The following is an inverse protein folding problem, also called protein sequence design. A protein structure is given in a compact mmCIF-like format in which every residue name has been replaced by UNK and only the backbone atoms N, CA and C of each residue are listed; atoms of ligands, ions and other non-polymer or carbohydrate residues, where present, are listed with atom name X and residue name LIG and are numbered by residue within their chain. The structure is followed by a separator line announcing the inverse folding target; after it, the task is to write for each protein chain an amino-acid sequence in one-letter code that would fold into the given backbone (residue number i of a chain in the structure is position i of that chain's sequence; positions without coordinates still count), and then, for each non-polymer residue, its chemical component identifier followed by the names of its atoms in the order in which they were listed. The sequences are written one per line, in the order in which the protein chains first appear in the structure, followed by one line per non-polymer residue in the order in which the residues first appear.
data_IF_721643430941
#
_entry.id   IF_721643430941
#
_cell.length_a   1.000
_cell.length_b   1.000
_cell.length_c   1.000
_cell.angle_alpha   90.00
_cell.angle_beta   90.00
_cell.angle_gamma   90.00
#
_symmetry.space_group_name_H-M   'P 1'
#
loop_
_entity.id
_entity.type
_entity.pdbx_description
1 polymer ?
#
# COMPACT_ATOMS: atom_id res chain seq x y z
N UNK A 1 23.25 -27.41 44.76
CA UNK A 1 22.87 -25.91 44.28
C UNK A 1 23.68 -24.84 43.61
N UNK A 2 24.97 -24.99 43.72
CA UNK A 2 26.27 -24.17 42.83
C UNK A 2 25.84 -24.15 41.45
N UNK A 3 25.92 -25.47 40.71
CA UNK A 3 26.25 -25.64 39.41
C UNK A 3 25.01 -25.65 38.79
N UNK A 4 24.01 -25.71 39.32
CA UNK A 4 22.64 -24.94 38.33
C UNK A 4 23.00 -23.19 38.65
N UNK A 5 23.30 -22.67 39.41
CA UNK A 5 23.76 -21.17 38.99
C UNK A 5 24.69 -20.76 37.85
N UNK A 6 25.59 -21.74 37.54
CA UNK A 6 26.93 -21.36 36.58
C UNK A 6 26.33 -21.72 35.90
N UNK A 7 25.55 -22.95 35.40
CA UNK A 7 24.74 -23.34 33.97
C UNK A 7 23.83 -21.97 33.63
N UNK A 8 23.32 -21.02 34.32
CA UNK A 8 22.56 -20.52 34.44
C UNK A 8 23.10 -19.04 33.96
N UNK A 9 24.45 -19.02 34.68
CA UNK A 9 25.14 -17.80 34.36
C UNK A 9 25.94 -17.71 32.72
N UNK A 10 26.50 -18.71 32.10
CA UNK A 10 26.93 -19.41 31.04
C UNK A 10 25.56 -19.28 30.17
N UNK A 11 24.48 -19.59 30.14
CA UNK A 11 23.45 -19.86 29.43
C UNK A 11 23.05 -17.86 28.81
N UNK A 12 23.15 -17.25 30.09
CA UNK A 12 23.20 -15.87 30.08
C UNK A 12 24.03 -15.03 29.23
N UNK A 13 25.63 -15.75 29.53
CA UNK A 13 26.41 -15.19 28.86
C UNK A 13 26.57 -15.66 27.44
N UNK A 14 26.30 -16.18 26.88
CA UNK A 14 25.83 -16.77 25.78
C UNK A 14 24.79 -16.22 24.74
N UNK A 15 23.89 -15.44 25.23
CA UNK A 15 23.08 -14.60 24.23
C UNK A 15 23.42 -13.21 24.32
N UNK A 16 24.45 -13.31 24.92
CA UNK A 16 25.48 -11.83 24.72
C UNK A 16 26.94 -11.31 23.62
N UNK A 17 26.51 -12.68 23.19
CA UNK A 17 27.53 -12.83 21.86
C UNK A 17 27.18 -12.03 20.84
N UNK A 18 27.32 -10.89 19.97
CA UNK A 18 26.54 -10.30 18.87
C UNK A 18 27.38 -11.45 17.68
N UNK A 19 26.56 -12.61 17.51
CA UNK A 19 26.35 -12.66 16.19
C UNK A 19 26.50 -11.76 15.01
N UNK A 20 27.20 -11.65 14.97
CA UNK A 20 27.70 -10.97 13.33
C UNK A 20 27.24 -11.35 12.50
N UNK A 21 26.38 -11.60 11.69
CA UNK A 21 25.42 -11.94 10.40
C UNK A 21 26.49 -10.85 9.60
N UNK A 22 27.43 -11.66 8.65
CA UNK A 22 27.83 -10.95 7.54
C UNK A 22 27.46 -10.70 7.06
N UNK A 23 26.75 -9.64 6.65
CA UNK A 23 25.94 -9.14 5.34
C UNK A 23 27.17 -9.18 4.43
N UNK A 24 27.03 -9.92 3.23
CA UNK A 24 28.16 -10.13 2.11
C UNK A 24 26.75 -8.78 1.41
N UNK A 25 28.08 -7.67 1.05
CA UNK A 25 27.66 -6.40 0.42
C UNK A 25 27.96 -7.16 -0.76
N UNK A 26 27.07 -7.22 -1.23
CA UNK A 26 26.86 -7.28 -3.02
C UNK A 26 26.30 -5.81 -2.92
N UNK A 27 26.82 -4.91 -3.69
CA UNK A 27 25.77 -3.77 -3.90
C UNK A 27 24.71 -4.55 -4.35
N UNK A 28 23.34 -4.42 -3.99
CA UNK A 28 22.55 -4.46 -4.55
C UNK A 28 21.81 -3.87 -5.66
N UNK A 29 21.85 -3.99 -7.45
CA UNK A 29 21.04 -2.88 -7.84
C UNK A 29 20.17 -2.60 -7.13
N UNK A 30 19.70 -1.72 -6.51
CA UNK A 30 18.63 -1.25 -5.25
C UNK A 30 16.92 -1.35 -6.34
N UNK A 31 15.77 -1.81 -5.89
CA UNK A 31 14.81 -1.75 -6.21
C UNK A 31 14.66 0.23 -6.03
N UNK A 32 15.39 0.66 -5.16
CA UNK A 32 15.46 1.91 -5.08
C UNK A 32 15.70 3.01 -6.52
N UNK A 33 16.43 2.12 -7.24
CA UNK A 33 17.32 3.08 -8.22
C UNK A 33 16.11 2.85 -9.64
N UNK A 34 15.52 2.53 -9.60
CA UNK A 34 14.20 2.26 -10.49
C UNK A 34 13.22 3.39 -9.96
N UNK A 35 12.66 3.55 -8.75
CA UNK A 35 12.23 4.49 -8.36
C UNK A 35 13.04 6.28 -8.56
N UNK A 36 13.87 6.46 -8.22
CA UNK A 36 14.80 7.44 -8.40
C UNK A 36 14.47 8.08 -10.04
N UNK A 37 14.91 7.04 -10.88
CA UNK A 37 14.43 7.48 -12.44
C UNK A 37 13.57 7.80 -12.78
N UNK A 38 12.66 7.40 -12.06
CA UNK A 38 10.86 7.34 -12.55
C UNK A 38 10.71 8.99 -12.10
N UNK A 39 10.94 9.43 -10.50
CA UNK A 39 10.79 10.79 -10.15
C UNK A 39 11.11 11.71 -11.12
N UNK A 40 12.66 11.49 -10.97
CA UNK A 40 13.53 12.51 -11.80
C UNK A 40 12.63 12.38 -13.49
N UNK A 41 12.14 11.19 -13.93
CA UNK A 41 11.71 11.41 -15.16
C UNK A 41 9.88 12.22 -14.81
N UNK A 42 9.47 12.24 -14.31
CA UNK A 42 8.14 12.44 -13.58
C UNK A 42 8.25 13.96 -13.35
N UNK A 43 9.44 14.90 -12.98
CA UNK A 43 10.14 15.92 -12.50
C UNK A 43 10.56 16.71 -14.01
N UNK A 44 10.83 16.17 -15.05
CA UNK A 44 10.94 16.59 -16.47
C UNK A 44 10.03 16.83 -17.34
N UNK A 45 9.17 15.33 -17.17
CA UNK A 45 7.61 15.69 -17.45
C UNK A 45 6.78 16.96 -17.49
N UNK A 46 6.12 17.08 -16.01
CA UNK A 46 5.80 18.63 -15.37
C UNK A 46 6.88 19.80 -16.01
N UNK A 47 8.15 19.37 -16.61
CA UNK A 47 8.52 20.94 -16.62
C UNK A 47 8.61 21.25 -18.31
N UNK A 48 7.96 20.07 -18.94
CA UNK A 48 7.54 19.37 -20.19
C UNK A 48 9.22 19.30 -21.28
N UNK A 49 9.96 19.13 -20.08
CA UNK A 49 11.57 18.30 -20.87
C UNK A 49 11.39 16.91 -21.26
N UNK A 50 10.33 16.39 -22.38
CA UNK A 50 9.95 14.92 -23.00
C UNK A 50 11.10 14.97 -23.18
N UNK A 51 12.21 14.99 -24.13
CA UNK A 51 13.07 14.53 -25.00
C UNK A 51 14.29 13.67 -23.73
N UNK A 52 14.10 14.77 -22.63
CA UNK A 52 15.25 14.27 -21.67
C UNK A 52 14.59 13.27 -20.29
N UNK A 53 13.05 13.26 -20.22
CA UNK A 53 12.13 12.45 -19.91
C UNK A 53 12.40 10.72 -20.70
N UNK A 54 12.52 11.30 -21.86
CA UNK A 54 12.21 9.83 -22.66
C UNK A 54 13.69 8.95 -22.81
N UNK A 55 14.75 9.90 -22.55
CA UNK A 55 16.29 9.16 -22.94
C UNK A 55 16.03 8.76 -20.77
N UNK A 56 15.76 8.84 -19.71
CA UNK A 56 15.47 8.46 -18.77
C UNK A 56 14.80 7.38 -18.67
N UNK A 57 13.60 7.57 -19.31
CA UNK A 57 12.82 6.28 -19.28
C UNK A 57 13.39 4.52 -20.58
N UNK A 58 14.57 5.48 -21.20
CA UNK A 58 15.40 4.39 -22.04
C UNK A 58 16.05 4.00 -20.76
N UNK A 59 16.72 4.66 -20.17
CA UNK A 59 17.93 4.29 -18.93
C UNK A 59 17.21 3.33 -18.04
N UNK A 60 15.55 3.72 -17.83
CA UNK A 60 15.10 2.45 -16.80
C UNK A 60 14.97 1.44 -17.70
N UNK A 61 14.72 1.08 -18.84
CA UNK A 61 14.37 -0.10 -19.70
C UNK A 61 16.23 -0.81 -19.28
N UNK A 62 17.04 -0.20 -19.18
CA UNK A 62 18.07 -1.25 -18.96
C UNK A 62 18.27 -1.48 -17.93
N UNK A 63 18.27 -0.47 -16.66
CA UNK A 63 18.23 -0.92 -15.64
C UNK A 63 17.17 -2.04 -15.20
N UNK A 64 15.93 -1.96 -15.87
CA UNK A 64 15.38 -2.91 -15.14
C UNK A 64 15.60 -4.73 -15.58
N UNK A 65 15.59 -4.09 -17.02
CA UNK A 65 16.63 -5.84 -17.68
C UNK A 65 17.62 -6.23 -16.83
N UNK A 66 18.79 -5.62 -15.82
CA UNK A 66 19.45 -5.72 -15.10
C UNK A 66 18.90 -6.47 -13.83
N UNK A 67 18.01 -5.56 -13.25
CA UNK A 67 17.56 -6.12 -12.05
C UNK A 67 16.72 -7.52 -12.43
N UNK A 68 16.17 -7.74 -13.47
CA UNK A 68 15.04 -9.13 -14.64
C UNK A 68 16.07 -9.86 -14.15
N UNK A 69 17.50 -9.92 -14.80
CA UNK A 69 18.54 -11.14 -14.69
C UNK A 69 19.20 -11.22 -13.71
N UNK A 70 19.49 -10.32 -12.73
CA UNK A 70 19.49 -10.29 -11.16
C UNK A 70 18.64 -11.21 -10.38
N UNK A 71 17.80 -10.76 -10.10
CA UNK A 71 16.60 -10.85 -9.49
C UNK A 71 15.59 -11.94 -10.29
N UNK A 72 15.79 -13.12 -10.36
CA UNK A 72 14.96 -14.03 -10.29
C UNK A 72 13.60 -14.36 -9.80
N UNK A 73 12.96 -13.21 -8.65
CA UNK A 73 12.00 -13.46 -7.96
C UNK A 73 10.85 -12.86 -8.39
N UNK A 74 10.85 -12.20 -9.71
CA UNK A 74 9.82 -11.14 -10.01
C UNK A 74 9.51 -11.87 -10.60
N UNK A 75 7.32 -12.11 -10.33
CA UNK A 75 6.63 -12.84 -11.15
C UNK A 75 6.42 -12.33 -12.65
N UNK A 76 6.42 -13.49 -13.97
CA UNK A 76 6.57 -13.15 -14.98
C UNK A 76 5.49 -12.07 -15.51
N UNK A 77 4.18 -11.87 -14.83
CA UNK A 77 3.66 -11.16 -14.85
C UNK A 77 3.69 -9.49 -14.79
N UNK A 78 4.32 -9.57 -13.43
CA UNK A 78 4.55 -7.95 -13.16
C UNK A 78 5.72 -7.33 -14.09
N UNK A 79 6.34 -8.38 -14.86
CA UNK A 79 7.45 -7.98 -16.31
C UNK A 79 6.90 -7.60 -17.19
N UNK A 80 5.39 -8.01 -17.47
CA UNK A 80 4.72 -7.68 -18.55
C UNK A 80 3.88 -6.87 -18.25
N UNK A 81 3.23 -6.33 -17.03
CA UNK A 81 2.86 -4.63 -16.86
C UNK A 81 3.55 -3.93 -16.91
N UNK A 82 4.65 -3.70 -16.39
CA UNK A 82 5.43 -2.83 -15.96
C UNK A 82 6.06 -2.67 -17.84
N UNK A 83 6.33 -3.84 -18.64
CA UNK A 83 7.03 -3.60 -19.77
C UNK A 83 5.89 -3.02 -20.90
N UNK A 84 4.67 -3.15 -20.80
CA UNK A 84 3.53 -2.34 -21.24
C UNK A 84 3.52 -1.20 -20.80
N UNK A 85 3.09 -0.44 -18.94
CA UNK A 85 3.18 0.77 -18.98
C UNK A 85 4.57 1.17 -19.75
N UNK A 86 5.59 0.98 -19.34
CA UNK A 86 6.76 1.72 -19.98
C UNK A 86 6.67 2.10 -21.34
N UNK A 87 6.19 0.99 -22.18
CA UNK A 87 6.39 1.49 -23.65
C UNK A 87 4.97 2.40 -24.00
N UNK A 88 3.87 2.17 -23.18
CA UNK A 88 2.85 3.43 -23.74
C UNK A 88 3.32 4.54 -22.91
N UNK A 89 4.08 5.01 -22.14
CA UNK A 89 4.72 6.08 -21.38
C UNK A 89 5.57 6.55 -21.97
N UNK A 90 6.62 5.60 -23.18
CA UNK A 90 7.47 6.26 -24.14
C UNK A 90 6.64 6.87 -25.41
N UNK A 91 6.04 6.39 -25.97
CA UNK A 91 5.17 6.54 -27.37
C UNK A 91 4.37 7.63 -26.38
N UNK A 92 3.77 8.22 -25.24
CA UNK A 92 3.04 9.03 -25.16
C UNK A 92 4.13 10.18 -24.47
N UNK A 93 5.27 10.18 -24.88
CA UNK A 93 6.30 11.27 -24.46
C UNK A 93 6.68 11.62 -25.93
N UNK A 94 7.01 10.78 -26.77
CA UNK A 94 7.00 11.19 -28.36
C UNK A 94 5.78 11.31 -28.79
N UNK A 95 4.68 11.31 -28.49
CA UNK A 95 3.14 12.05 -29.52
C UNK A 95 3.57 13.54 -29.28
N UNK A 96 3.85 14.35 -30.32
CA UNK A 96 3.87 15.55 -30.22
C UNK A 96 2.33 16.25 -30.37
N UNK A 97 1.12 15.65 -30.71
CA UNK A 97 -0.81 16.29 -30.02
C UNK A 97 -0.50 15.25 -29.04
N UNK A 98 -0.32 15.14 -28.32
CA UNK A 98 -0.92 14.34 -27.18
C UNK A 98 -0.79 15.68 -26.00
N UNK A 99 -2.15 16.24 -25.06
CA UNK A 99 -1.97 16.61 -24.63
C UNK A 99 -0.77 16.56 -22.92
N UNK A 100 -0.60 18.17 -22.72
CA UNK A 100 0.69 17.59 -21.78
C UNK A 100 0.25 16.74 -20.51
N UNK A 101 -1.06 17.16 -19.80
CA UNK A 101 -1.39 16.28 -19.11
C UNK A 101 -1.56 15.04 -18.99
N UNK A 102 -1.85 14.45 -19.90
CA UNK A 102 -1.97 12.95 -20.30
C UNK A 102 -0.78 12.55 -20.47
N UNK A 103 0.57 13.37 -21.46
CA UNK A 103 2.26 13.21 -20.74
C UNK A 103 2.64 12.52 -19.03
N UNK A 104 2.09 13.90 -18.73
CA UNK A 104 2.37 13.65 -16.85
C UNK A 104 1.66 12.23 -16.25
N UNK A 105 0.09 11.80 -16.72
CA UNK A 105 -0.78 10.94 -16.62
C UNK A 105 0.24 9.45 -16.81
N UNK A 106 0.60 9.33 -18.39
CA UNK A 106 1.33 8.20 -18.53
C UNK A 106 2.56 7.94 -17.86
N UNK A 107 3.10 9.07 -17.55
CA UNK A 107 4.71 8.71 -16.04
C UNK A 107 4.04 8.45 -15.12
N UNK A 108 2.93 9.05 -14.22
CA UNK A 108 2.67 9.08 -12.91
C UNK A 108 2.16 7.44 -13.22
N UNK A 109 1.39 6.91 -14.05
CA UNK A 109 0.72 5.62 -14.05
C UNK A 109 2.27 4.59 -14.11
N UNK A 110 3.15 4.98 -14.73
CA UNK A 110 4.19 4.13 -14.37
C UNK A 110 5.21 4.00 -13.48
N UNK A 111 5.49 5.68 -12.75
CA UNK A 111 5.51 5.08 -11.60
C UNK A 111 5.14 4.48 -10.85
N UNK A 112 3.96 4.61 -10.42
CA UNK A 112 3.23 4.17 -9.34
C UNK A 112 3.28 2.37 -9.71
N UNK A 113 3.35 1.85 -11.04
CA UNK A 113 3.37 0.37 -11.56
C UNK A 113 4.68 0.28 -11.09
N UNK A 114 5.90 0.98 -11.05
CA UNK A 114 7.18 0.22 -10.71
C UNK A 114 7.30 0.14 -9.28
N UNK A 115 6.80 1.61 -8.33
CA UNK A 115 6.39 1.39 -6.79
C UNK A 115 5.89 0.30 -6.11
N UNK A 116 4.77 -0.20 -6.72
CA UNK A 116 3.88 -1.39 -6.58
C UNK A 116 4.70 -2.75 -6.42
N UNK A 117 5.40 -2.53 -7.83
CA UNK A 117 6.21 -3.65 -7.61
C UNK A 117 7.12 -3.69 -6.68
N UNK A 118 7.89 -2.84 -6.43
CA UNK A 118 8.91 -2.87 -5.58
C UNK A 118 9.21 -1.92 -3.92
N UNK A 119 7.16 -1.80 -3.91
CA UNK A 119 7.13 -1.82 -2.03
C UNK A 119 6.01 -2.81 -1.54
N UNK A 120 7.39 -3.04 -0.19
CA UNK A 120 6.67 -4.44 0.19
C UNK A 120 5.28 -3.99 0.99
N UNK A 121 5.18 -2.96 1.69
CA UNK A 121 4.04 -2.59 2.93
C UNK A 121 3.23 -1.21 2.50
N UNK A 122 3.50 -0.21 1.43
CA UNK A 122 2.30 0.83 1.43
C UNK A 122 2.56 1.12 -0.12
N UNK A 123 2.19 0.75 -1.19
CA UNK A 123 2.55 1.40 -2.53
C UNK A 123 1.61 3.02 -2.49
N UNK A 124 2.37 3.58 -2.84
CA UNK A 124 1.55 5.21 -3.23
C UNK A 124 0.68 5.13 -4.47
N UNK A 125 0.11 3.81 -5.22
CA UNK A 125 -1.15 4.26 -5.18
C UNK A 125 -1.94 4.02 -4.56
N UNK A 126 -2.17 3.62 -3.02
CA UNK A 126 -3.35 3.50 -1.66
C UNK A 126 -3.26 5.02 -1.74
N UNK A 127 -2.84 6.34 -2.01
CA UNK A 127 -3.10 7.45 -1.55
C UNK A 127 -4.39 7.71 -3.05
N UNK A 128 -4.62 7.15 -3.79
CA UNK A 128 -5.50 7.68 -4.74
C UNK A 128 -7.34 7.08 -4.63
N UNK A 129 -7.42 6.38 -3.08
CA UNK A 129 -8.51 5.75 -2.18
C UNK A 129 -9.57 7.01 -2.60
N UNK A 130 -8.78 8.47 -1.52
CA UNK A 130 -10.03 9.43 -1.20
C UNK A 130 -10.35 9.94 -2.54
N UNK A 131 -9.32 10.19 -3.45
CA UNK A 131 -9.72 11.00 -5.09
C UNK A 131 -10.94 10.10 -5.69
N UNK A 132 -10.52 8.88 -5.97
CA UNK A 132 -11.55 8.05 -6.87
C UNK A 132 -12.55 7.84 -6.35
N UNK A 133 -12.58 7.58 -4.75
CA UNK A 133 -13.99 7.81 -4.31
C UNK A 133 -14.76 8.28 -3.65
N UNK A 134 -14.30 9.88 -3.57
CA UNK A 134 -14.51 11.13 -3.72
C UNK A 134 -15.53 11.88 -5.39
N UNK A 135 -14.70 10.93 -6.15
CA UNK A 135 -15.68 11.66 -7.66
C UNK A 135 -16.31 10.43 -7.58
N UNK A 136 -15.93 8.83 -7.34
CA UNK A 136 -17.07 8.14 -7.47
C UNK A 136 -18.95 8.38 -6.47
N UNK A 137 -18.55 9.32 -4.92
CA UNK A 137 -19.77 9.68 -4.37
C UNK A 137 -20.32 10.74 -5.25
N UNK A 138 -19.47 11.51 -5.92
CA UNK A 138 -20.05 12.84 -6.71
C UNK A 138 -21.22 11.95 -7.79
N UNK A 139 -20.69 11.20 -8.62
CA UNK A 139 -21.31 10.39 -9.94
C UNK A 139 -22.77 9.59 -9.39
N UNK A 140 -22.60 9.49 -7.97
CA UNK A 140 -24.06 8.62 -7.40
C UNK A 140 -24.98 10.06 -7.52
N UNK A 141 -24.23 11.13 -6.75
CA UNK A 141 -25.09 11.97 -6.52
C UNK A 141 -25.85 13.20 -7.58
N UNK A 142 -25.08 12.69 -8.92
CA UNK A 142 -25.41 12.83 -9.99
C UNK A 142 -26.51 12.42 -10.69
N UNK A 143 -26.79 10.45 -9.67
CA UNK A 143 -28.03 10.01 -10.39
C UNK A 143 -29.30 10.46 -9.48
N UNK A 144 -28.90 10.63 -8.66
CA UNK A 144 -29.49 11.52 -7.17
C UNK A 144 -30.75 12.27 -8.10
N UNK A 145 -29.87 13.30 -8.50
CA UNK A 145 -30.42 14.16 -9.49
C UNK A 145 -30.39 14.75 -10.47
N UNK A 146 -30.10 13.29 -11.34
CA UNK A 146 -30.68 13.28 -12.51
C UNK A 146 -30.13 14.21 -13.20
N UNK A 147 -28.81 14.35 -12.85
CA UNK A 147 -28.30 15.37 -14.24
C UNK A 147 -27.11 14.50 -14.93
N UNK A 148 -27.65 14.54 -15.96
CA UNK A 148 -26.97 13.42 -17.41
C UNK A 148 -25.46 14.22 -17.51
N UNK A 149 -25.20 15.34 -17.39
CA UNK A 149 -23.73 16.10 -17.69
C UNK A 149 -23.03 16.09 -16.70
N UNK A 150 -23.65 16.15 -15.71
CA UNK A 150 -22.41 16.31 -14.77
C UNK A 150 -22.11 14.63 -14.75
N UNK A 151 -22.92 13.55 -14.57
CA UNK A 151 -22.87 12.13 -14.80
C UNK A 151 -21.15 11.69 -15.52
N UNK A 152 -21.54 12.04 -17.27
CA UNK A 152 -21.16 11.75 -18.18
C UNK A 152 -19.61 12.17 -17.69
N UNK A 153 -18.92 13.90 -17.02
CA UNK A 153 -17.70 14.13 -16.79
C UNK A 153 -17.50 13.62 -15.82
N UNK A 154 -18.01 12.85 -14.71
CA UNK A 154 -17.81 12.37 -13.23
C UNK A 154 -17.50 11.02 -14.06
N UNK A 155 -18.17 10.21 -14.55
CA UNK A 155 -17.64 9.12 -15.16
C UNK A 155 -16.28 8.91 -15.66
N UNK A 156 -15.99 9.82 -16.31
CA UNK A 156 -15.02 10.18 -17.15
C UNK A 156 -13.86 10.24 -16.44
N UNK A 157 -14.23 10.98 -15.68
CA UNK A 157 -12.98 11.22 -14.36
C UNK A 157 -12.57 9.66 -13.61
N UNK A 158 -13.70 9.08 -12.87
CA UNK A 158 -13.53 7.76 -12.66
C UNK A 158 -12.51 7.20 -13.50
N UNK A 159 -12.63 7.14 -14.60
CA UNK A 159 -12.43 6.08 -15.42
C UNK A 159 -10.48 6.42 -15.68
N UNK A 160 -10.62 7.74 -15.66
CA UNK A 160 -9.46 8.15 -15.59
C UNK A 160 -8.28 8.21 -14.59
N UNK A 161 -9.09 8.40 -13.55
CA UNK A 161 -8.51 7.87 -12.05
C UNK A 161 -7.96 6.70 -11.47
N UNK A 162 -9.27 5.31 -12.10
CA UNK A 162 -9.00 3.91 -11.98
C UNK A 162 -8.19 3.53 -13.10
N UNK A 163 -8.05 3.80 -14.40
CA UNK A 163 -7.06 3.55 -15.30
C UNK A 163 -5.54 3.95 -15.49
N UNK A 164 -5.40 5.19 -14.23
CA UNK A 164 -4.55 5.65 -13.81
C UNK A 164 -3.63 4.63 -12.83
N UNK A 165 -4.37 3.77 -11.92
CA UNK A 165 -4.16 3.02 -11.23
C UNK A 165 -4.12 1.53 -11.10
N UNK A 166 -4.60 1.63 -12.20
CA UNK A 166 -5.24 -0.33 -12.39
C UNK A 166 -3.80 -1.06 -12.81
N UNK A 167 -2.94 -0.51 -13.52
CA UNK A 167 -1.77 -1.53 -13.65
C UNK A 167 -1.13 -1.59 -12.18
N UNK A 168 -0.91 -0.36 -11.33
CA UNK A 168 -0.01 -1.08 -9.70
C UNK A 168 -1.17 -2.09 -9.10
N UNK A 169 -2.65 -2.11 -9.14
CA UNK A 169 -3.95 -2.32 -8.79
C UNK A 169 -3.53 -4.28 -9.07
N UNK A 170 -2.94 -4.36 -10.20
CA UNK A 170 -2.87 -5.40 -10.96
C UNK A 170 -1.65 -6.28 -10.39
N UNK A 171 -0.59 -5.67 -9.80
CA UNK A 171 0.13 -6.38 -9.37
C UNK A 171 -0.42 -6.44 -7.78
N UNK A 172 -0.65 -5.97 -6.82
CA UNK A 172 -0.73 -5.97 -5.48
C UNK A 172 -2.01 -6.45 -4.98
N UNK A 173 -2.82 -6.49 -5.66
CA UNK A 173 -4.75 -7.14 -5.54
C UNK A 173 -4.98 -8.18 -6.09
N UNK A 174 -5.72 -8.82 -5.99
CA UNK A 174 -6.41 -10.04 -6.20
C UNK A 174 -6.96 -9.96 -7.38
N UNK A 175 -7.20 -10.97 -8.81
CA UNK A 175 -7.97 -10.80 -9.92
C UNK A 175 -9.15 -10.47 -9.71
N UNK A 176 -9.79 -11.67 -8.46
CA UNK A 176 -11.24 -11.11 -8.26
C UNK A 176 -12.09 -9.95 -8.28
N UNK A 177 -11.07 -9.16 -7.39
CA UNK A 177 -11.82 -7.68 -6.86
C UNK A 177 -11.57 -6.88 -8.01
N UNK A 178 -10.69 -6.90 -8.58
CA UNK A 178 -10.11 -6.22 -9.99
C UNK A 178 -11.40 -6.76 -10.99
N UNK A 179 -11.65 -7.76 -11.71
CA UNK A 179 -12.79 -8.06 -12.27
C UNK A 179 -14.75 -7.77 -11.42
N UNK A 180 -14.07 -7.75 -10.29
CA UNK A 180 -15.49 -7.04 -9.43
C UNK A 180 -15.46 -5.73 -10.23
N UNK A 181 -14.44 -4.50 -10.01
CA UNK A 181 -14.75 -3.25 -10.16
C UNK A 181 -14.57 -2.91 -11.89
N UNK A 182 -13.85 -3.58 -12.53
CA UNK A 182 -13.71 -3.93 -13.68
C UNK A 182 -15.13 -4.19 -14.23
N UNK A 183 -16.29 -4.83 -14.19
CA UNK A 183 -17.46 -5.32 -14.33
C UNK A 183 -18.56 -3.76 -13.79
N UNK A 184 -18.40 -3.81 -12.39
CA UNK A 184 -19.23 -2.43 -12.16
C UNK A 184 -18.88 -1.08 -12.90
N UNK A 185 -17.30 -0.81 -13.38
CA UNK A 185 -16.95 0.23 -14.37
C UNK A 185 -18.00 0.27 -15.13
N UNK A 186 -17.44 -0.65 -16.08
CA UNK A 186 -18.59 -1.09 -17.40
C UNK A 186 -19.90 -0.92 -17.64
N UNK A 187 -20.71 -1.55 -16.14
CA UNK A 187 -22.40 -1.68 -15.65
C UNK A 187 -22.42 0.30 -15.59
N UNK A 188 -21.61 0.97 -15.04
CA UNK A 188 -22.12 2.36 -15.26
C UNK A 188 -22.25 2.73 -16.30
N UNK A 189 -21.33 2.44 -17.11
CA UNK A 189 -21.34 3.12 -19.02
C UNK A 189 -22.31 2.69 -19.60
N UNK A 190 -22.92 1.16 -19.48
CA UNK A 190 -24.03 0.59 -20.05
C UNK A 190 -25.45 0.85 -19.32
N UNK A 191 -25.25 1.26 -18.22
CA UNK A 191 -26.72 1.37 -17.55
C UNK A 191 -26.68 3.22 -17.45
N UNK A 192 -25.96 3.39 -17.68
CA UNK A 192 -26.34 4.90 -17.79
C UNK A 192 -27.60 5.67 -17.82
N UNK A 193 -28.65 5.14 -18.80
CA UNK A 193 -30.26 5.73 -19.12
C UNK A 193 -30.55 5.62 -17.95
N UNK A 194 -30.75 3.93 -17.02
CA UNK A 194 -31.60 3.15 -16.52
C UNK A 194 -31.36 3.93 -14.96
N UNK A 195 -30.27 4.10 -14.86
CA UNK A 195 -29.69 5.09 -13.71
C UNK A 195 -30.21 6.28 -13.18
N UNK A 196 -30.02 7.25 -14.19
CA UNK A 196 -30.69 8.79 -14.53
C UNK A 196 -32.13 8.46 -14.17
N UNK A 197 -33.01 7.13 -14.26
CA UNK A 197 -34.10 7.28 -15.13
C UNK A 197 -34.80 6.68 -13.86
N UNK A 198 -34.27 5.41 -13.29
CA UNK A 198 -34.83 4.59 -12.26
C UNK A 198 -34.29 5.01 -10.70
N UNK A 199 -34.74 5.42 -9.79
CA UNK A 199 -34.14 5.69 -8.66
C UNK A 199 -33.79 4.18 -7.39
N UNK A 200 -34.19 3.10 -7.72
CA UNK A 200 -34.41 1.98 -7.44
C UNK A 200 -32.94 0.87 -7.58
N UNK A 201 -32.10 1.77 -8.75
CA UNK A 201 -30.99 0.85 -8.43
C UNK A 201 -30.03 1.47 -7.70
N UNK A 202 -30.26 2.76 -6.98
CA UNK A 202 -29.32 2.86 -5.29
C UNK A 202 -28.88 2.28 -5.21
N UNK A 203 -28.90 0.84 -4.62
CA UNK A 203 -28.66 -0.71 -4.17
C UNK A 203 -27.54 -0.94 -4.71
N UNK A 204 -27.30 -0.82 -6.03
CA UNK A 204 -26.12 -1.45 -7.01
C UNK A 204 -25.37 0.20 -6.48
N UNK A 205 -25.40 0.82 -7.05
CA UNK A 205 -24.50 2.08 -5.92
C UNK A 205 -23.73 1.77 -4.96
N UNK A 206 -24.22 1.11 -3.68
CA UNK A 206 -24.08 1.45 -2.86
C UNK A 206 -22.78 -0.16 -2.84
N UNK A 207 -23.70 -1.29 -3.70
CA UNK A 207 -22.53 -2.58 -4.26
C UNK A 207 -21.30 -1.42 -4.39
N UNK A 208 -21.15 -0.99 -5.86
CA UNK A 208 -20.02 -0.43 -6.59
C UNK A 208 -19.34 0.27 -5.55
N UNK A 209 -19.61 1.10 -4.80
CA UNK A 209 -18.95 2.02 -3.74
C UNK A 209 -18.38 1.06 -2.92
N UNK A 210 -18.70 -0.13 -2.19
CA UNK A 210 -18.35 -1.05 -1.41
C UNK A 210 -17.02 -1.87 -2.19
N UNK A 211 -16.96 -2.29 -3.16
CA UNK A 211 -16.19 -3.19 -4.08
C UNK A 211 -15.02 -2.14 -4.23
N UNK A 212 -15.24 -0.71 -4.73
CA UNK A 212 -14.19 -0.17 -5.38
C UNK A 212 -13.68 0.19 -3.34
N UNK A 213 -14.08 0.39 -2.56
CA UNK A 213 -13.54 0.31 -1.25
C UNK A 213 -12.86 -0.70 -0.76
N UNK A 214 -12.77 -1.85 -1.25
CA UNK A 214 -12.32 -3.18 -1.14
C UNK A 214 -11.13 -3.37 -1.61
N UNK A 215 -10.83 -2.90 -2.82
CA UNK A 215 -9.41 -2.91 -3.25
C UNK A 215 -8.23 -2.27 -2.78
N UNK A 216 -8.82 -1.23 -1.91
CA UNK A 216 -8.09 -0.29 -0.83
C UNK A 216 -7.78 -1.24 0.22
N UNK A 217 -8.58 -1.92 0.84
CA UNK A 217 -8.84 -2.97 2.20
C UNK A 217 -7.83 -3.84 1.92
N UNK A 218 -7.98 -4.62 0.95
CA UNK A 218 -6.91 -6.26 0.90
C UNK A 218 -5.68 -5.93 1.07
N UNK A 219 -5.10 -4.63 1.08
CA UNK A 219 -3.29 -4.01 1.69
C UNK A 219 -3.56 -3.74 3.22
N UNK A 220 -4.32 -3.08 3.59
CA UNK A 220 -4.80 -2.56 5.16
C UNK A 220 -4.96 -3.72 6.14
N UNK A 221 -5.90 -4.74 5.37
CA UNK A 221 -5.68 -5.62 6.54
C UNK A 221 -4.61 -6.69 6.57
N UNK A 222 -3.91 -6.91 5.60
CA UNK A 222 -2.32 -7.63 6.21
C UNK A 222 -1.47 -6.64 6.69
N UNK A 223 -2.03 -5.14 6.92
CA UNK A 223 -1.26 -3.84 7.41
C UNK A 223 -1.87 -3.98 8.78
N UNK A 224 -2.35 -4.57 9.49
CA UNK A 224 -2.75 -5.06 10.78
C UNK A 224 -1.83 -5.71 11.85
N UNK A 225 -0.43 -5.35 11.77
CA UNK A 225 0.77 -5.58 12.19
C UNK A 225 0.26 -7.09 13.48
N UNK A 226 0.47 -8.72 13.25
CA UNK A 226 0.69 -9.34 14.18
C UNK A 226 1.64 -8.93 15.36
N UNK A 227 2.73 -8.32 15.01
CA UNK A 227 3.76 -7.70 15.85
C UNK A 227 3.09 -6.39 16.60
N UNK A 228 2.40 -5.56 16.49
CA UNK A 228 2.04 -4.78 16.81
C UNK A 228 0.63 -4.92 18.32
N UNK A 229 0.33 -6.01 17.70
CA UNK A 229 -0.51 -6.68 18.89
C UNK A 229 0.00 -7.33 19.63
N UNK A 230 1.09 -8.12 19.39
CA UNK A 230 2.27 -9.14 20.42
C UNK A 230 2.93 -7.91 21.16
N UNK A 231 3.35 -6.64 20.33
CA UNK A 231 4.33 -5.42 21.18
C UNK A 231 3.55 -4.71 22.23
N UNK A 232 2.16 -4.95 22.61
CA UNK A 232 0.62 -4.30 22.67
C UNK A 232 0.86 -5.04 23.94
N UNK A 233 0.27 -6.62 24.07
CA UNK A 233 0.19 -7.47 24.50
C UNK A 233 2.04 -7.37 25.44
N UNK A 234 2.62 -7.86 24.87
CA UNK A 234 3.65 -7.90 25.91
C UNK A 234 4.57 -6.60 26.78
N UNK A 235 4.17 -5.33 26.31
CA UNK A 235 4.54 -4.21 27.07
C UNK A 235 3.51 -4.30 27.69
N UNK A 236 1.86 -4.40 27.87
CA UNK A 236 1.21 -3.93 28.98
C UNK A 236 1.39 -5.37 29.73
N UNK A 237 1.97 -6.71 29.12
CA UNK A 237 1.67 -7.16 30.19
C UNK A 237 3.09 -7.36 31.17
N UNK A 238 4.49 -6.63 30.84
CA UNK A 238 5.28 -6.09 32.24
C UNK A 238 4.77 -5.20 32.99
N UNK A 239 3.70 -4.01 32.73
CA UNK A 239 3.17 -3.37 33.47
C UNK A 239 2.19 -3.86 34.30
N UNK A 240 1.41 -4.91 33.84
CA UNK A 240 0.60 -5.77 34.94
C UNK A 240 1.17 -6.35 35.64
N UNK A 241 2.50 -6.89 35.16
CA UNK A 241 3.36 -7.81 36.41
C UNK A 241 4.25 -7.28 37.06
N UNK A 242 4.46 -6.04 36.99
CA UNK A 242 5.00 -5.17 37.88
C UNK A 242 4.08 -4.35 38.73
N UNK A 243 2.85 -4.37 38.54
CA UNK A 243 2.01 -3.71 39.38
C UNK A 243 1.52 -4.45 40.54
N UNK A 244 0.96 -6.31 39.80
CA UNK A 244 0.97 -6.99 40.49
C UNK A 244 1.65 -7.32 40.98
N UNK A 245 2.87 -7.67 41.13
CA UNK A 245 3.99 -7.39 42.15
C UNK A 245 4.12 -6.52 43.31
N UNK A 246 4.03 -5.39 42.92
CA UNK A 246 4.13 -4.15 44.08
C UNK A 246 2.86 -4.56 44.85
N UNK A 247 1.52 -4.90 44.05
CA UNK A 247 0.38 -4.55 45.05
C UNK A 247 0.23 -5.89 45.87
N UNK A 248 1.07 -6.86 45.49
CA UNK A 248 1.06 -8.42 46.54
C UNK A 248 2.07 -8.38 47.58
N UNK A 249 3.35 -7.20 47.10
CA UNK A 249 4.49 -6.98 48.02
C UNK A 249 3.62 -6.09 49.52
N UNK A 250 2.25 -4.99 48.65
CA UNK A 250 2.07 -4.16 49.94
C UNK A 250 0.52 -4.91 50.64
N UNK A 251 0.35 -5.71 50.17
CA UNK A 251 -0.86 -6.26 50.65
C UNK A 251 -0.27 -7.26 52.17
N UNK A 252 1.02 -7.95 51.75
CA UNK A 252 1.91 -8.60 52.65
C UNK A 252 2.30 -7.68 53.92
N UNK A 253 2.74 -6.80 53.32
CA UNK A 253 3.39 -5.66 54.50
C UNK A 253 2.15 -4.90 55.35
N UNK A 254 0.76 -5.34 54.77
CA UNK A 254 -0.08 -4.50 55.83
C UNK A 254 -0.80 -5.25 56.49
N UNK A 255 -0.39 -6.52 56.27
CA UNK A 255 -1.30 -7.91 56.88
C UNK A 255 -0.06 -8.44 58.35
N UNK A 256 1.38 -7.78 57.51
CA UNK A 256 2.74 -7.56 59.16
C UNK A 256 2.57 -6.62 60.12
N UNK A 257 1.88 -5.56 58.97
CA UNK A 257 1.90 -4.53 60.19
C UNK A 257 0.78 -5.15 61.07
N UNK A 258 -0.65 -5.09 60.63
CA UNK A 258 -1.65 -5.89 61.44
C UNK A 258 -1.23 -6.58 62.57
N UNK A 259 -0.26 -7.73 62.18
CA UNK A 259 -0.05 -8.64 63.92
C UNK A 259 0.65 -8.34 64.35
N UNK A 260 1.54 -7.25 64.23
CA UNK A 260 2.44 -6.76 64.92
C UNK A 260 1.77 -5.28 65.75
N UNK A 261 0.13 -4.91 65.48
CA UNK A 261 -0.35 -4.64 66.65
C UNK A 261 -1.25 -5.12 67.03
N UNK A 262 -1.85 -6.80 66.65
CA UNK A 262 -2.35 -7.35 67.58
C UNK A 262 -1.81 -7.55 68.75
N UNK A 263 -0.24 -8.02 68.43
CA UNK A 263 0.86 -8.45 69.80
C UNK A 263 1.33 -7.53 70.06
N UNK A 264 0.94 -6.02 70.47
CA UNK A 264 1.23 -4.68 71.35
C UNK A 264 0.24 -4.56 72.35
N UNK A 265 -1.20 -5.07 72.07
CA UNK A 265 -2.48 -4.33 72.84
C UNK A 265 -2.44 -6.39 73.68
#
# INVERSE_FOLDING_TARGET
MKAKRHIVAILLFLLIFPTGIKAHSHEPLEPFALNFIMDDALQLVKTERYVEAHNLLDIFSDEFTKLMVTNQQIPPDEVRIISAVHQQSMASLSDTLLPHEEKVRAIIRLRLAVDAMTSEHQPMWVEMEDPLIMTFQQLKDSVDTRDSDTYETLYRRLLLEYDMIHPSVRMDVKPEYIQKVDAHIDYLDKNREALLSHSEEFDDMQVIEADLKALFKELKEDETDPSFLWVMISTGSFILLTLSYVAFRKYLGAKKLEMRKKLKD
#
